data_IF_903075096727
#
_entry.id   IF_903075096727
#
_cell.length_a   1.000
_cell.length_b   1.000
_cell.length_c   1.000
_cell.angle_alpha   90.00
_cell.angle_beta   90.00
_cell.angle_gamma   90.00
#
_symmetry.space_group_name_H-M   'P 1'
#
loop_
_entity.id
_entity.type
_entity.pdbx_description
1 polymer ?
#
# COMPACT_ATOMS: atom_id res chain seq x y z
N UNK A 1 35.23 -41.84 2.07
CA UNK A 1 35.06 -40.46 1.46
C UNK A 1 34.37 -40.16 0.43
N UNK A 2 33.02 -40.10 0.93
CA UNK A 2 31.71 -39.81 -0.61
C UNK A 2 32.10 -38.52 -1.01
N UNK A 3 31.81 -37.77 -1.79
CA UNK A 3 32.27 -36.47 -2.49
C UNK A 3 30.26 -36.12 -2.20
N UNK A 4 30.32 -34.81 -1.54
CA UNK A 4 29.99 -33.52 -1.68
C UNK A 4 29.30 -33.14 -2.75
N UNK A 5 28.03 -33.34 -3.46
CA UNK A 5 27.83 -31.79 -4.09
C UNK A 5 26.39 -31.74 -3.97
N UNK A 6 26.09 -30.95 -3.50
CA UNK A 6 24.43 -30.40 -3.15
C UNK A 6 24.37 -29.33 -4.25
N UNK A 7 23.76 -29.53 -5.16
CA UNK A 7 23.34 -28.47 -6.37
C UNK A 7 22.53 -27.15 -5.65
N UNK A 8 23.45 -26.25 -5.92
CA UNK A 8 22.51 -24.66 -5.49
C UNK A 8 21.55 -24.86 -5.90
N UNK A 9 20.74 -24.74 -6.44
CA UNK A 9 19.75 -24.11 -7.11
C UNK A 9 19.53 -22.84 -7.19
N UNK A 10 19.91 -22.12 -7.55
CA UNK A 10 20.02 -20.46 -7.92
C UNK A 10 18.69 -20.38 -8.59
N UNK A 11 17.52 -20.07 -7.70
CA UNK A 11 16.00 -19.34 -8.01
C UNK A 11 16.88 -17.91 -7.80
N UNK A 12 16.50 -17.46 -9.30
CA UNK A 12 16.75 -15.74 -9.94
C UNK A 12 15.31 -15.19 -9.40
N UNK A 13 15.66 -14.45 -8.21
CA UNK A 13 14.54 -13.80 -7.59
C UNK A 13 14.04 -12.81 -9.02
N UNK A 14 12.80 -13.24 -9.16
CA UNK A 14 12.15 -12.12 -10.15
C UNK A 14 12.20 -10.50 -9.56
N UNK A 15 12.63 -9.81 -10.41
CA UNK A 15 12.09 -8.09 -9.73
C UNK A 15 10.90 -7.96 -9.32
N UNK A 16 10.93 -7.50 -7.77
CA UNK A 16 9.33 -7.50 -7.91
C UNK A 16 8.81 -6.22 -8.58
N UNK A 17 7.82 -6.42 -8.78
CA UNK A 17 7.07 -5.26 -9.79
C UNK A 17 6.50 -4.33 -9.01
N UNK A 18 6.72 -3.45 -9.49
CA UNK A 18 5.64 -2.29 -8.69
C UNK A 18 4.57 -2.16 -9.61
N UNK A 19 3.39 -2.80 -8.16
CA UNK A 19 2.05 -2.75 -9.02
C UNK A 19 1.15 -1.45 -7.76
N UNK A 20 1.14 -0.13 -7.97
CA UNK A 20 0.99 0.35 -6.75
C UNK A 20 -0.58 1.47 -7.48
N UNK A 21 -1.34 1.72 -6.36
CA UNK A 21 -2.29 2.44 -6.67
C UNK A 21 -2.32 3.94 -5.47
N UNK A 22 -3.18 4.91 -6.36
CA UNK A 22 -3.40 6.24 -5.40
C UNK A 22 -4.71 5.84 -4.55
N UNK A 23 -5.34 6.13 -3.26
CA UNK A 23 -6.11 6.13 -2.40
C UNK A 23 -6.46 7.33 -2.09
N UNK A 24 -8.07 8.16 -2.34
CA UNK A 24 -8.33 9.20 -1.82
C UNK A 24 -9.13 8.63 -0.75
N UNK A 25 -8.87 9.47 0.42
CA UNK A 25 -9.15 9.12 1.75
C UNK A 25 -10.55 8.56 2.08
N UNK A 26 -11.43 9.00 1.40
CA UNK A 26 -13.18 8.94 1.45
C UNK A 26 -13.10 7.40 0.68
N UNK A 27 -11.76 6.13 0.46
CA UNK A 27 -12.32 5.13 0.07
C UNK A 27 -12.04 4.27 1.33
N UNK A 28 -11.62 5.20 2.33
CA UNK A 28 -10.86 4.15 3.68
C UNK A 28 -11.33 5.13 5.01
N UNK A 29 -12.61 5.77 4.85
CA UNK A 29 -12.41 6.62 6.46
C UNK A 29 -12.98 5.83 7.06
N UNK A 30 -13.86 4.59 7.12
CA UNK A 30 -13.99 3.29 8.64
C UNK A 30 -13.16 2.21 8.28
N UNK A 31 -13.07 1.43 9.17
CA UNK A 31 -12.19 0.44 9.12
C UNK A 31 -12.69 -0.66 8.42
N UNK A 32 -14.36 -0.86 8.30
CA UNK A 32 -14.78 -1.67 6.74
C UNK A 32 -14.62 -1.53 5.27
N UNK A 33 -14.39 -0.29 5.57
CA UNK A 33 -13.86 0.27 4.08
C UNK A 33 -12.93 0.33 3.38
N UNK A 34 -11.80 0.65 4.77
CA UNK A 34 -10.47 0.14 4.75
C UNK A 34 -10.06 -1.37 4.30
N UNK A 35 -10.66 -2.36 5.02
CA UNK A 35 -10.65 -3.60 4.68
C UNK A 35 -11.12 -3.90 2.92
N UNK A 36 -12.25 -3.87 2.66
CA UNK A 36 -12.88 -3.80 1.44
C UNK A 36 -11.91 -3.49 0.37
N UNK A 37 -11.56 -2.17 0.11
CA UNK A 37 -10.22 -1.33 -0.24
C UNK A 37 -9.16 -2.34 -0.30
N UNK A 38 -8.49 -3.11 0.86
CA UNK A 38 -7.36 -4.04 0.72
C UNK A 38 -7.61 -5.17 0.06
N UNK A 39 -9.04 -5.69 0.20
CA UNK A 39 -9.96 -7.25 -1.18
C UNK A 39 -9.89 -6.43 -2.31
N UNK A 40 -9.86 -5.89 -2.75
CA UNK A 40 -9.97 -5.45 -3.84
C UNK A 40 -8.58 -4.87 -4.63
N UNK A 41 -7.74 -4.40 -4.03
CA UNK A 41 -6.17 -4.58 -4.05
C UNK A 41 -5.48 -5.53 -4.12
N UNK A 42 -5.33 -6.63 -3.30
CA UNK A 42 -5.48 -8.04 -3.19
C UNK A 42 -6.32 -8.76 -4.25
N UNK A 43 -7.19 -8.73 -5.21
CA UNK A 43 -8.14 -9.37 -5.91
C UNK A 43 -7.46 -8.98 -7.39
N UNK A 44 -6.64 -7.44 -7.62
CA UNK A 44 -6.46 -7.14 -8.50
C UNK A 44 -4.65 -7.42 -8.49
N UNK A 45 -4.18 -8.20 -7.94
CA UNK A 45 -2.72 -8.17 -7.75
C UNK A 45 -1.70 -6.82 -7.17
N UNK A 46 -2.47 -5.63 -6.48
CA UNK A 46 -1.69 -4.88 -6.30
C UNK A 46 -1.21 -4.61 -5.23
N UNK A 47 0.21 -4.47 -5.11
CA UNK A 47 1.10 -4.71 -3.80
C UNK A 47 1.44 -3.23 -3.30
N UNK A 48 1.64 -2.29 -3.68
CA UNK A 48 1.36 -1.24 -2.80
C UNK A 48 0.31 0.12 -2.72
N UNK A 49 -0.18 0.54 -1.81
CA UNK A 49 -0.75 1.74 -2.08
C UNK A 49 -0.24 3.25 -1.28
N UNK A 50 -0.49 4.17 -1.93
CA UNK A 50 0.01 5.51 -1.96
C UNK A 50 -1.58 6.20 -1.61
N UNK A 51 -1.94 6.28 0.18
CA UNK A 51 -2.90 6.99 0.55
C UNK A 51 -2.37 8.65 0.42
N UNK A 52 -3.82 9.34 -0.01
CA UNK A 52 -3.09 11.09 -0.14
C UNK A 52 -3.49 11.46 0.72
N UNK A 53 -2.66 12.10 1.46
CA UNK A 53 -2.32 12.57 3.20
C UNK A 53 -2.71 13.76 3.24
N UNK A 54 -2.38 14.80 2.43
CA UNK A 54 -2.62 16.28 2.24
C UNK A 54 -2.68 16.67 1.01
N UNK A 55 -3.48 17.67 0.70
CA UNK A 55 -4.15 17.79 -0.31
C UNK A 55 -3.78 19.78 -0.72
N UNK A 56 -4.19 19.79 -1.77
CA UNK A 56 -3.50 21.33 -2.66
C UNK A 56 -3.19 21.82 -0.99
N UNK A 57 -2.37 21.53 -0.52
CA UNK A 57 -1.81 22.78 1.02
C UNK A 57 -2.41 23.17 1.78
N UNK A 58 -3.88 22.67 1.81
CA UNK A 58 -4.69 23.15 2.66
C UNK A 58 -5.02 22.48 3.46
N UNK A 59 -4.87 21.23 3.74
CA UNK A 59 -5.93 20.18 4.31
C UNK A 59 -5.17 18.95 4.68
N UNK A 60 -4.93 18.29 5.83
CA UNK A 60 -4.19 17.09 6.34
C UNK A 60 -5.48 16.18 6.27
N UNK A 61 -5.11 14.92 5.73
CA UNK A 61 -6.37 13.70 6.25
C UNK A 61 -5.69 13.01 7.89
N UNK A 62 -5.15 13.41 8.61
CA UNK A 62 -4.52 13.20 9.35
C UNK A 62 -4.59 14.33 10.50
N UNK A 63 -4.09 13.73 11.89
CA UNK A 63 -4.44 14.69 13.21
C UNK A 63 -3.09 15.68 12.89
N UNK A 64 -3.23 16.63 12.76
CA UNK A 64 -1.78 17.73 13.12
C UNK A 64 -2.16 18.97 13.13
N UNK A 65 -0.94 19.82 14.16
CA UNK A 65 -1.61 21.17 14.73
C UNK A 65 -1.17 22.21 13.13
N UNK A 66 -0.46 21.40 12.41
CA UNK A 66 0.03 22.38 11.28
C UNK A 66 -0.95 22.85 9.70
N UNK A 67 -1.93 21.59 9.61
CA UNK A 67 -3.25 22.15 8.80
C UNK A 67 -4.32 21.58 9.79
N UNK A 68 -5.43 22.04 9.26
CA UNK A 68 -6.83 21.74 9.71
C UNK A 68 -7.33 20.54 8.83
N UNK A 69 -8.12 19.42 9.31
CA UNK A 69 -8.62 18.30 9.00
C UNK A 69 -9.94 19.10 7.91
N UNK A 70 -10.28 18.20 6.39
CA UNK A 70 -11.12 18.66 5.84
C UNK A 70 -12.82 18.46 6.52
N UNK A 71 -13.80 19.19 6.36
CA UNK A 71 -14.87 19.38 7.43
C UNK A 71 -15.20 18.06 6.65
N UNK A 72 -16.17 17.41 7.74
CA UNK A 72 -17.01 16.21 6.80
C UNK A 72 -16.54 15.04 6.79
N UNK A 73 -15.29 15.04 7.37
CA UNK A 73 -14.27 13.84 7.91
C UNK A 73 -14.06 13.24 8.73
#
# INVERSE_FOLDING_TARGET
>A
MGFWFAWAVSVWAQPLEHRGIWLHPEQFRTPQECERSIERMAAAGLNIAYPLVWYWGGTAYYRSDLCPMPEGL
#
